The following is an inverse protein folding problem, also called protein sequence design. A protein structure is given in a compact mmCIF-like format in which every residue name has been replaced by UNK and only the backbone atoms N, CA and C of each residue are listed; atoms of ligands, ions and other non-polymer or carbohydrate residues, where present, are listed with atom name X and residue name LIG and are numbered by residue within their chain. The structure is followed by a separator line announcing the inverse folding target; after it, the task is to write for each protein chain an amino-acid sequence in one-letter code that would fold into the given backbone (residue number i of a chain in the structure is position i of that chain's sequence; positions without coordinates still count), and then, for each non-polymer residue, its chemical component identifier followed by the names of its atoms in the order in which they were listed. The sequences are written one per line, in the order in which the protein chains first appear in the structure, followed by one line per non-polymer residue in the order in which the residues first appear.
data_IF_176094709086
#
_entry.id   IF_176094709086
#
_cell.length_a   1.000
_cell.length_b   1.000
_cell.length_c   1.000
_cell.angle_alpha   90.00
_cell.angle_beta   90.00
_cell.angle_gamma   90.00
#
_symmetry.space_group_name_H-M   'P 1'
#
loop_
_entity.id
_entity.type
_entity.pdbx_description
1 polymer ?
#
# COMPACT_ATOMS: atom_id res chain seq x y z
N UNK A 1 -10.84 14.53 -9.80
CA UNK A 1 -10.57 12.81 -9.56
C UNK A 1 -10.10 12.68 -8.85
N UNK A 2 -10.87 11.17 -8.01
CA UNK A 2 -10.99 11.05 -6.63
C UNK A 2 -9.34 10.54 -6.55
N UNK A 3 -8.73 10.43 -5.49
CA UNK A 3 -6.74 10.06 -5.08
C UNK A 3 -7.79 8.52 -4.97
N UNK A 4 -6.30 7.78 -4.82
CA UNK A 4 -6.32 6.04 -4.67
C UNK A 4 -6.54 6.16 -2.95
N UNK A 5 -5.69 7.36 -1.97
CA UNK A 5 -5.78 7.35 -0.87
C UNK A 5 -7.60 8.37 -0.50
N UNK A 6 -8.14 8.81 -0.84
CA UNK A 6 -9.69 9.26 -1.10
C UNK A 6 -10.62 7.79 -1.01
N UNK A 7 -9.82 6.42 -1.74
CA UNK A 7 -11.10 5.60 -2.48
C UNK A 7 -10.92 4.65 -1.25
N UNK A 8 -9.45 4.74 -0.38
CA UNK A 8 -9.09 3.77 0.38
C UNK A 8 -9.82 4.00 2.16
N UNK A 9 -9.72 5.42 2.27
CA UNK A 9 -10.45 6.03 3.07
C UNK A 9 -12.01 5.51 2.98
N UNK A 10 -12.51 6.10 2.22
CA UNK A 10 -13.40 6.01 1.82
C UNK A 10 -14.55 4.62 2.23
N UNK A 11 -13.83 3.56 1.64
CA UNK A 11 -14.04 2.15 1.79
C UNK A 11 -13.55 1.60 3.21
N UNK A 12 -13.23 2.45 3.72
CA UNK A 12 -12.42 1.74 5.21
C UNK A 12 -13.43 2.47 6.18
N UNK A 13 -13.93 3.68 5.92
CA UNK A 13 -14.90 4.34 6.62
C UNK A 13 -16.64 3.76 6.37
N UNK A 14 -16.69 3.17 4.95
CA UNK A 14 -17.82 2.41 4.78
C UNK A 14 -18.11 1.12 5.16
N UNK A 15 -16.82 0.50 5.85
CA UNK A 15 -16.70 -0.85 5.99
C UNK A 15 -16.58 -0.76 7.95
N UNK A 16 -16.75 0.51 8.60
CA UNK A 16 -16.15 0.71 10.09
C UNK A 16 -15.17 0.22 10.50
N UNK A 17 -14.08 0.20 9.38
CA UNK A 17 -12.63 -0.33 9.97
C UNK A 17 -11.50 0.58 10.59
N UNK A 18 -12.09 1.59 10.54
CA UNK A 18 -11.68 3.03 11.00
C UNK A 18 -11.84 2.91 13.03
N UNK A 19 -11.13 3.46 13.17
CA UNK A 19 -10.90 4.24 14.27
C UNK A 19 -11.63 5.43 14.80
N UNK A 20 -11.84 5.73 16.19
CA UNK A 20 -12.63 6.79 16.42
C UNK A 20 -12.19 8.16 16.14
N UNK A 21 -10.76 8.71 16.06
CA UNK A 21 -10.02 9.50 15.78
C UNK A 21 -9.87 9.41 14.16
N UNK A 22 -10.09 8.46 13.62
CA UNK A 22 -9.50 8.50 12.40
C UNK A 22 -10.64 8.82 11.65
N UNK A 23 -11.95 8.47 12.03
CA UNK A 23 -13.12 9.03 11.57
C UNK A 23 -13.36 10.26 11.87
N UNK A 24 -13.59 10.62 13.10
CA UNK A 24 -13.77 12.34 13.33
C UNK A 24 -12.72 13.34 12.34
N UNK A 25 -11.96 12.79 12.29
CA UNK A 25 -10.72 13.00 10.90
C UNK A 25 -11.63 13.05 9.69
N UNK A 26 -11.67 12.28 9.06
CA UNK A 26 -12.32 12.04 8.01
C UNK A 26 -13.79 12.51 8.01
N UNK A 27 -14.80 12.54 8.87
CA UNK A 27 -15.95 13.54 8.82
C UNK A 27 -15.94 14.97 8.47
N UNK A 28 -14.26 15.61 9.33
CA UNK A 28 -13.91 16.95 9.12
C UNK A 28 -13.56 17.26 7.87
N UNK A 29 -12.65 16.24 7.20
CA UNK A 29 -12.40 15.91 5.50
C UNK A 29 -13.65 16.17 4.53
N UNK A 30 -14.96 15.33 4.93
CA UNK A 30 -16.01 14.97 4.21
C UNK A 30 -17.07 16.99 4.24
N UNK A 31 -16.50 17.21 5.32
CA UNK A 31 -16.95 18.77 5.12
C UNK A 31 -16.37 19.47 4.22
N UNK A 32 -14.81 19.57 4.26
CA UNK A 32 -13.87 20.52 3.54
C UNK A 32 -14.30 20.13 1.74
N UNK A 33 -14.53 18.60 1.38
CA UNK A 33 -15.06 18.26 0.50
C UNK A 33 -16.13 17.36 0.17
N UNK A 34 -17.08 18.09 0.05
CA UNK A 34 -18.47 17.84 -0.36
C UNK A 34 -18.78 16.69 -1.48
N UNK A 35 -17.96 16.53 -2.14
CA UNK A 35 -18.02 15.03 -3.27
C UNK A 35 -17.27 13.65 -2.55
N UNK A 36 -17.03 13.84 -1.59
CA UNK A 36 -16.89 12.35 -0.55
C UNK A 36 -18.13 12.42 0.28
N UNK A 37 -18.46 13.67 0.52
CA UNK A 37 -19.83 13.42 1.25
C UNK A 37 -21.12 12.40 0.61
N UNK A 38 -21.32 13.16 -0.62
CA UNK A 38 -22.29 12.63 -2.00
C UNK A 38 -21.85 11.33 -2.33
N UNK A 39 -20.73 10.74 -2.05
CA UNK A 39 -20.41 9.56 -2.29
C UNK A 39 -20.58 8.16 -1.08
N UNK A 40 -19.73 8.92 -0.35
CA UNK A 40 -20.92 8.10 1.36
C UNK A 40 -22.63 7.57 1.10
N UNK A 41 -23.27 8.91 0.96
CA UNK A 41 -24.35 8.57 0.19
C UNK A 41 -25.05 7.86 0.18
N UNK A 42 -24.15 7.88 -1.47
CA UNK A 42 -24.53 6.99 -2.53
C UNK A 42 -24.56 5.71 -2.28
N UNK A 43 -23.22 5.35 -1.84
CA UNK A 43 -23.30 3.87 -0.98
C UNK A 43 -23.87 3.18 -0.26
N UNK A 44 -24.39 4.42 0.74
CA UNK A 44 -24.93 3.88 1.74
C UNK A 44 -26.57 3.27 1.00
N UNK A 45 -26.60 4.64 0.31
CA UNK A 45 -28.04 4.56 -0.62
C UNK A 45 -28.21 3.20 -1.00
N UNK A 46 -27.43 2.57 -1.80
CA UNK A 46 -27.33 1.67 -2.78
C UNK A 46 -27.17 0.38 -1.76
N UNK A 47 -26.46 0.15 -0.33
CA UNK A 47 -26.26 -0.74 0.24
C UNK A 47 -27.82 -0.97 1.03
N UNK A 48 -28.48 0.08 1.73
CA UNK A 48 -29.52 0.16 2.07
C UNK A 48 -30.64 -0.36 1.45
N UNK A 49 -31.12 -0.29 -0.04
CA UNK A 49 -31.60 -0.54 -1.61
C UNK A 49 -31.29 -1.92 -1.83
N UNK A 50 -30.43 -2.65 -1.47
CA UNK A 50 -29.99 -4.34 -1.58
C UNK A 50 -30.44 -4.78 -0.61
N UNK A 51 -30.23 -4.21 1.06
CA UNK A 51 -30.54 -4.91 2.02
C UNK A 51 -31.72 -4.78 2.36
N UNK A 52 -32.93 -4.13 1.79
CA UNK A 52 -34.20 -4.08 2.00
C UNK A 52 -34.78 -4.86 0.81
N UNK A 53 -34.34 -5.64 -0.35
CA UNK A 53 -34.76 -6.33 -1.43
C UNK A 53 -34.83 -8.10 -0.54
N UNK A 54 -33.83 -7.86 0.54
CA UNK A 54 -34.49 -9.76 1.00
C UNK A 54 -35.53 -9.64 1.89
N UNK A 55 -36.09 -8.28 2.20
CA UNK A 55 -37.46 -8.16 2.85
C UNK A 55 -38.97 -8.84 1.49
N UNK A 56 -38.76 -8.82 0.54
CA UNK A 56 -40.15 -9.08 -0.07
C UNK A 56 -39.82 -10.34 -1.19
N UNK A 57 -39.40 -11.16 -0.44
CA UNK A 57 -39.87 -12.77 -1.47
C UNK A 57 -40.97 -13.39 -0.81
N UNK A 58 -42.27 -13.22 -1.52
CA UNK A 58 -43.24 -14.05 -0.91
C UNK A 58 -42.78 -15.14 -0.68
N UNK A 59 -43.39 -16.02 0.10
CA UNK A 59 -43.25 -17.39 0.24
C UNK A 59 -43.96 -18.07 -0.43
N UNK A 60 -43.39 -18.75 -1.56
CA UNK A 60 -43.71 -19.77 -2.63
C UNK A 60 -43.71 -20.70 -2.65
N UNK A 61 -44.10 -21.81 -1.25
CA UNK A 61 -44.19 -23.15 -2.60
C UNK A 61 -42.41 -24.11 -1.98
N UNK A 62 -43.13 -24.62 -0.73
CA UNK A 62 -41.98 -25.85 -0.49
C UNK A 62 -42.70 -27.07 -1.67
N UNK A 63 -41.32 -27.06 -2.53
CA UNK A 63 -40.99 -28.67 -3.16
C UNK A 63 -39.96 -29.64 -2.25
N UNK A 64 -40.86 -30.54 -1.95
CA UNK A 64 -40.08 -31.71 -1.61
C UNK A 64 -39.11 -32.03 -2.78
N UNK A 65 -38.35 -32.50 -2.71
CA UNK A 65 -37.57 -33.43 -3.71
C UNK A 65 -37.09 -34.41 -2.96
N UNK A 66 -37.77 -35.96 -2.99
CA UNK A 66 -37.10 -36.75 -2.69
C UNK A 66 -35.67 -36.98 -3.72
N UNK A 67 -35.14 -37.92 -2.81
CA UNK A 67 -33.93 -38.71 -3.03
C UNK A 67 -34.50 -40.19 -3.25
N UNK A 68 -33.89 -41.14 -4.60
CA UNK A 68 -34.08 -42.01 -4.44
C UNK A 68 -32.65 -42.92 -4.35
N UNK A 69 -32.58 -43.99 -3.34
CA UNK A 69 -31.33 -44.89 -3.18
C UNK A 69 -31.23 -45.56 -4.11
N UNK A 70 -30.34 -46.33 -4.99
CA UNK A 70 -30.06 -47.61 -4.47
C UNK A 70 -28.74 -47.83 -5.42
N UNK A 71 -27.93 -48.71 -4.83
CA UNK A 71 -27.39 -49.79 -4.78
C UNK A 71 -26.56 -50.51 -5.65
N UNK A 72 -25.92 -51.57 -5.19
CA UNK A 72 -24.94 -52.61 -6.17
C UNK A 72 -23.43 -52.16 -6.87
N UNK A 73 -22.32 -52.94 -6.03
CA UNK A 73 -21.31 -52.31 -6.34
C UNK A 73 -21.60 -54.59 -7.39
N UNK A 74 -21.01 -54.30 -8.25
CA UNK A 74 -20.02 -55.78 -8.78
C UNK A 74 -18.88 -55.89 -9.23
N UNK A 75 -18.11 -56.62 -8.48
CA UNK A 75 -16.78 -56.99 -8.62
C UNK A 75 -16.78 -58.30 -9.91
N UNK A 76 -16.05 -57.58 -11.16
CA UNK A 76 -15.05 -59.03 -11.86
C UNK A 76 -14.12 -58.68 -12.03
N UNK A 77 -13.17 -59.84 -11.14
CA UNK A 77 -11.96 -60.26 -12.06
C UNK A 77 -10.72 -59.64 -12.70
N UNK A 78 -9.95 -60.31 -12.64
CA UNK A 78 -8.21 -60.19 -13.15
C UNK A 78 -8.39 -60.52 -14.42
N UNK A 79 -8.12 -60.03 -15.13
CA UNK A 79 -7.99 -60.08 -16.73
C UNK A 79 -6.54 -60.08 -17.06
N UNK A 80 -5.18 -60.68 -17.27
CA UNK A 80 -4.61 -60.89 -18.11
C UNK A 80 -3.71 -59.16 -18.59
N UNK A 81 -2.17 -59.21 -17.85
CA UNK A 81 -1.67 -58.39 -18.53
C UNK A 81 -1.25 -58.17 -19.85
N UNK A 82 -1.60 -57.27 -20.36
CA UNK A 82 -1.47 -56.83 -21.85
C UNK A 82 -0.38 -55.60 -21.38
N UNK A 83 0.58 -55.73 -21.60
CA UNK A 83 1.82 -54.45 -21.00
C UNK A 83 1.61 -53.43 -22.55
N UNK A 84 1.29 -52.25 -22.26
CA UNK A 84 0.60 -51.48 -23.39
C UNK A 84 1.84 -50.55 -23.45
N UNK A 85 2.44 -50.70 -24.84
CA UNK A 85 3.73 -50.10 -25.73
C UNK A 85 3.89 -48.40 -25.61
N UNK A 86 2.80 -47.91 -24.65
CA UNK A 86 2.95 -46.20 -24.31
C UNK A 86 3.69 -46.01 -23.48
N UNK A 87 4.79 -46.57 -22.60
CA UNK A 87 5.45 -46.49 -21.34
C UNK A 87 6.47 -45.38 -21.83
N UNK A 88 7.15 -45.16 -23.13
CA UNK A 88 8.38 -44.29 -23.36
C UNK A 88 7.80 -42.54 -23.48
N UNK A 89 6.15 -42.49 -23.48
CA UNK A 89 5.82 -41.25 -23.37
C UNK A 89 5.40 -40.18 -21.98
N UNK A 90 5.34 -40.85 -21.27
CA UNK A 90 5.31 -40.92 -19.82
C UNK A 90 6.98 -40.09 -19.32
N UNK A 91 8.38 -40.58 -19.35
CA UNK A 91 9.40 -40.56 -18.85
C UNK A 91 10.02 -39.28 -19.14
N UNK A 92 9.07 -38.91 -21.06
CA UNK A 92 9.60 -37.73 -21.21
C UNK A 92 9.16 -36.36 -20.78
N UNK A 93 7.57 -36.74 -20.16
CA UNK A 93 7.14 -35.72 -19.57
C UNK A 93 7.65 -35.54 -17.84
N UNK A 94 8.24 -36.32 -17.05
CA UNK A 94 9.23 -36.22 -15.87
C UNK A 94 10.24 -35.12 -16.35
N UNK A 95 10.91 -35.29 -17.37
CA UNK A 95 12.51 -34.45 -17.37
C UNK A 95 11.87 -33.04 -17.40
N UNK A 96 10.77 -32.80 -18.11
CA UNK A 96 11.22 -31.09 -18.21
C UNK A 96 10.01 -30.58 -17.23
N UNK A 97 9.81 -31.73 -16.10
CA UNK A 97 8.91 -30.82 -14.65
C UNK A 97 9.92 -30.82 -13.64
N UNK A 98 11.36 -31.33 -13.92
CA UNK A 98 12.37 -31.26 -13.11
C UNK A 98 13.05 -29.94 -13.62
N UNK A 99 13.48 -29.80 -14.99
CA UNK A 99 13.97 -28.56 -15.52
C UNK A 99 13.21 -27.39 -14.86
N UNK A 100 12.10 -27.71 -15.17
CA UNK A 100 11.12 -26.51 -14.70
C UNK A 100 10.80 -25.93 -13.15
N UNK A 101 10.76 -27.16 -12.13
CA UNK A 101 10.96 -26.78 -11.12
C UNK A 101 12.79 -26.08 -10.51
N UNK A 102 13.49 -26.77 -11.03
CA UNK A 102 14.87 -26.15 -11.29
C UNK A 102 15.36 -24.89 -11.56
N UNK A 103 14.55 -23.94 -12.26
CA UNK A 103 14.11 -23.25 -12.98
C UNK A 103 13.22 -21.39 -11.95
N UNK A 104 12.31 -22.10 -11.37
CA UNK A 104 11.56 -21.46 -10.83
C UNK A 104 11.89 -21.23 -9.54
N UNK A 105 12.84 -21.68 -8.66
CA UNK A 105 13.61 -21.69 -7.80
C UNK A 105 14.84 -20.02 -7.62
N UNK A 106 15.20 -20.18 -9.00
CA UNK A 106 15.97 -18.61 -9.71
C UNK A 106 14.80 -17.62 -9.62
N UNK A 107 13.95 -17.51 -9.94
CA UNK A 107 12.77 -16.37 -10.27
C UNK A 107 12.42 -16.54 -8.69
N UNK A 108 12.84 -16.86 -7.79
CA UNK A 108 12.17 -16.24 -6.52
C UNK A 108 12.63 -15.23 -6.20
N UNK A 109 11.66 -13.90 -6.15
CA UNK A 109 12.83 -12.87 -6.03
C UNK A 109 12.91 -13.24 -4.20
N UNK A 110 14.32 -13.10 -3.87
CA UNK A 110 15.11 -13.33 -2.77
C UNK A 110 13.89 -12.19 -1.91
N UNK A 111 13.01 -12.61 -1.11
CA UNK A 111 11.87 -11.84 0.15
C UNK A 111 13.07 -10.76 0.98
N UNK A 112 13.39 -9.86 0.01
CA UNK A 112 14.25 -8.37 0.73
C UNK A 112 13.41 -8.10 2.16
N UNK A 113 13.94 -8.70 2.62
CA UNK A 113 13.65 -8.61 4.22
C UNK A 113 13.19 -6.99 4.09
N UNK A 114 11.47 -6.98 4.42
CA UNK A 114 11.10 -5.37 4.92
C UNK A 114 12.24 -4.57 5.75
N UNK A 115 12.96 -3.76 4.89
CA UNK A 115 13.72 -2.59 5.97
C UNK A 115 12.69 -1.67 6.72
N UNK A 116 12.70 -1.60 8.02
CA UNK A 116 11.72 -0.73 9.01
C UNK A 116 12.17 0.30 8.22
N UNK A 117 11.06 1.55 7.62
CA UNK A 117 11.20 2.39 6.80
C UNK A 117 9.94 3.15 7.97
N UNK A 118 11.18 4.46 8.20
CA UNK A 118 9.85 5.78 9.55
C UNK A 118 10.05 6.54 8.19
N UNK A 119 8.63 6.80 8.02
CA UNK A 119 7.69 8.00 7.14
C UNK A 119 8.08 9.37 8.21
N UNK A 120 8.81 10.46 7.73
CA UNK A 120 8.63 11.61 8.44
C UNK A 120 8.15 12.57 7.66
N UNK A 121 6.92 13.20 7.36
CA UNK A 121 6.69 14.61 6.73
C UNK A 121 7.00 15.94 7.84
N UNK A 122 7.86 16.67 6.97
CA UNK A 122 8.59 18.08 7.37
C UNK A 122 7.69 18.96 6.74
N UNK A 123 6.52 19.12 7.52
CA UNK A 123 5.23 20.53 6.89
C UNK A 123 5.62 21.46 7.79
N UNK A 124 5.37 22.75 6.85
CA UNK A 124 5.87 23.93 7.73
C UNK A 124 4.17 24.50 7.52
N UNK A 125 3.14 24.22 6.62
CA UNK A 125 1.67 24.53 6.45
C UNK A 125 1.00 24.07 8.00
N UNK A 126 1.07 23.07 8.75
CA UNK A 126 0.91 22.57 10.13
C UNK A 126 1.95 23.44 11.29
N UNK A 127 2.90 23.57 10.87
CA UNK A 127 4.08 23.81 11.86
C UNK A 127 4.02 25.10 12.72
N UNK A 128 4.05 25.26 13.48
CA UNK A 128 4.57 26.44 14.32
C UNK A 128 5.55 26.83 14.10
N UNK A 129 5.94 27.91 13.06
CA UNK A 129 7.57 28.48 13.01
C UNK A 129 8.19 28.40 14.19
N UNK A 130 8.20 27.76 15.10
CA UNK A 130 9.18 28.53 16.74
C UNK A 130 9.34 26.91 17.62
N UNK A 131 9.13 25.86 16.97
CA UNK A 131 9.42 24.70 18.05
C UNK A 131 10.14 23.72 16.88
N UNK A 132 11.24 23.68 17.55
CA UNK A 132 12.47 22.68 16.46
C UNK A 132 11.58 21.40 16.61
N UNK A 133 11.06 20.61 16.21
CA UNK A 133 10.83 19.37 15.89
C UNK A 133 11.87 17.78 16.19
N UNK A 134 11.29 17.45 17.40
CA UNK A 134 12.03 16.72 18.12
C UNK A 134 11.75 14.88 17.55
N UNK A 135 12.74 14.86 16.69
CA UNK A 135 12.21 13.26 15.73
C UNK A 135 13.22 12.13 15.86
N UNK A 136 12.24 11.08 16.18
CA UNK A 136 13.10 9.85 16.66
C UNK A 136 13.38 9.04 15.73
N UNK A 137 14.59 8.52 15.23
CA UNK A 137 15.59 7.71 14.45
C UNK A 137 15.91 6.60 15.23
N UNK A 138 15.50 5.23 14.08
CA UNK A 138 15.88 4.36 14.22
C UNK A 138 17.35 4.49 14.15
N UNK A 139 18.29 3.43 15.02
CA UNK A 139 19.37 2.99 14.69
C UNK A 139 20.07 2.61 13.55
N UNK A 140 19.33 2.12 13.16
CA UNK A 140 19.53 0.97 11.45
C UNK A 140 18.28 1.19 10.30
N UNK A 141 18.45 0.85 9.06
CA UNK A 141 17.07 1.08 8.47
C UNK A 141 17.02 2.25 7.86
N UNK A 142 16.01 2.66 7.35
CA UNK A 142 15.99 3.53 6.02
C UNK A 142 14.79 5.04 6.67
N UNK A 143 15.67 6.10 6.32
CA UNK A 143 14.68 7.00 6.84
C UNK A 143 14.17 7.72 5.72
N UNK A 144 12.45 7.93 5.60
CA UNK A 144 11.69 8.86 4.34
C UNK A 144 11.50 10.08 4.83
N UNK A 145 12.13 10.94 4.07
CA UNK A 145 11.93 12.36 4.49
C UNK A 145 11.36 13.05 3.37
N UNK A 146 9.89 13.34 3.42
CA UNK A 146 9.11 14.45 2.79
C UNK A 146 8.46 15.53 3.18
N UNK A 147 9.61 16.25 2.02
CA UNK A 147 10.16 17.65 1.92
C UNK A 147 9.29 18.41 1.22
N UNK A 148 8.19 19.36 1.12
CA UNK A 148 7.65 20.15 -0.31
C UNK A 148 8.37 20.73 -0.64
N UNK A 149 8.13 20.73 -1.92
CA UNK A 149 8.98 21.44 -2.93
C UNK A 149 7.71 21.90 -4.44
N UNK A 150 8.18 23.10 -4.66
CA UNK A 150 7.50 23.56 -5.70
C UNK A 150 7.08 23.34 -6.72
N UNK A 151 5.61 23.10 -7.09
CA UNK A 151 4.91 22.46 -8.27
C UNK A 151 5.26 23.90 -9.48
N UNK A 152 6.11 24.90 -9.69
CA UNK A 152 6.50 25.65 -10.79
C UNK A 152 7.26 25.06 -11.92
N UNK A 153 6.40 25.11 -12.75
CA UNK A 153 6.68 24.53 -14.00
C UNK A 153 8.17 24.83 -14.89
N UNK A 154 8.62 25.90 -14.25
CA UNK A 154 10.05 26.22 -14.71
C UNK A 154 11.33 25.97 -13.68
N UNK A 155 11.10 25.54 -12.55
CA UNK A 155 11.65 25.43 -11.31
C UNK A 155 11.98 24.02 -11.04
N UNK A 156 13.82 23.89 -11.28
CA UNK A 156 14.21 22.27 -11.05
C UNK A 156 14.54 22.36 -9.37
N UNK A 157 13.44 21.96 -8.26
CA UNK A 157 14.07 21.84 -7.18
C UNK A 157 14.99 21.13 -6.73
N UNK A 158 15.92 21.57 -5.92
CA UNK A 158 17.22 21.05 -5.24
C UNK A 158 17.14 21.21 -3.76
N UNK A 159 16.65 19.82 -3.09
CA UNK A 159 16.79 19.47 -1.56
C UNK A 159 18.38 19.14 -1.40
N UNK A 160 18.58 20.20 -0.48
CA UNK A 160 19.79 20.19 0.61
C UNK A 160 19.55 19.78 2.12
N UNK A 161 19.84 18.48 1.92
CA UNK A 161 19.99 18.06 3.57
C UNK A 161 21.89 18.08 4.28
N UNK A 162 21.85 19.28 5.22
CA UNK A 162 23.22 19.16 5.80
C UNK A 162 23.02 18.74 7.34
N UNK A 163 23.78 18.10 7.83
CA UNK A 163 24.21 17.70 9.05
C UNK A 163 25.75 17.48 9.95
N UNK A 164 26.19 18.34 10.42
CA UNK A 164 27.78 18.09 11.50
C UNK A 164 28.87 17.87 9.87
N UNK A 165 28.71 18.77 9.33
CA UNK A 165 29.38 19.29 7.83
C UNK A 165 29.15 18.00 6.72
N UNK A 166 28.35 16.64 6.79
CA UNK A 166 27.94 16.05 5.95
C UNK A 166 26.72 16.53 5.26
N UNK A 167 26.60 17.07 3.60
CA UNK A 167 25.66 17.15 2.60
C UNK A 167 25.67 16.44 2.52
N UNK A 168 23.97 16.66 1.75
CA UNK A 168 23.41 15.35 0.91
C UNK A 168 22.77 16.39 -0.23
N UNK A 169 22.90 16.20 -1.32
CA UNK A 169 21.98 17.16 -2.24
C UNK A 169 21.16 16.08 -3.29
N UNK A 170 20.17 16.16 -3.19
CA UNK A 170 18.91 15.48 -4.63
C UNK A 170 18.41 16.59 -5.21
N UNK A 171 18.01 16.62 -6.51
CA UNK A 171 17.14 16.74 -7.45
C UNK A 171 15.69 16.46 -6.85
N UNK A 172 15.06 16.96 -6.54
CA UNK A 172 13.50 16.82 -6.67
C UNK A 172 12.29 16.83 -7.43
N UNK A 173 11.54 15.93 -7.82
CA UNK A 173 10.34 15.71 -8.06
C UNK A 173 9.45 16.06 -7.53
N UNK A 174 8.11 17.17 -7.16
CA UNK A 174 6.66 17.06 -6.58
C UNK A 174 6.33 15.74 -7.26
N UNK A 175 5.66 15.04 -6.19
CA UNK A 175 4.53 14.79 -6.52
C UNK A 175 3.12 14.92 -6.87
N UNK A 176 1.79 14.42 -7.12
CA UNK A 176 0.64 14.67 -7.01
C UNK A 176 0.49 15.82 -6.00
N UNK A 177 0.70 15.98 -4.60
CA UNK A 177 0.64 16.67 -3.39
C UNK A 177 1.76 17.65 -3.19
N UNK A 178 2.42 18.42 -4.32
CA UNK A 178 4.11 18.93 -3.98
C UNK A 178 4.72 18.63 -3.13
N UNK A 179 4.88 17.23 -2.67
CA UNK A 179 6.14 16.46 -2.10
C UNK A 179 7.44 15.86 -2.68
N UNK A 180 8.21 15.75 -2.17
CA UNK A 180 9.55 15.20 -3.01
C UNK A 180 10.17 13.90 -1.48
N UNK A 181 10.06 12.89 -1.69
CA UNK A 181 10.59 11.71 -1.18
C UNK A 181 11.68 11.78 -0.88
N UNK A 182 12.94 11.35 0.18
CA UNK A 182 14.33 11.18 0.07
C UNK A 182 14.54 10.41 0.95
N UNK A 183 14.75 9.11 0.97
CA UNK A 183 15.46 7.95 1.57
C UNK A 183 16.83 8.03 2.15
N UNK A 184 16.96 8.27 2.97
CA UNK A 184 18.32 8.63 3.53
C UNK A 184 18.69 7.42 4.49
N UNK A 185 19.76 6.27 4.19
CA UNK A 185 20.19 5.01 5.26
C UNK A 185 20.30 6.00 6.46
N UNK A 186 19.68 5.71 7.76
CA UNK A 186 19.73 5.88 9.55
C UNK A 186 21.17 5.98 9.80
N UNK A 187 22.20 4.97 8.95
CA UNK A 187 23.13 5.02 9.46
C UNK A 187 24.10 6.67 8.67
N UNK A 188 23.97 6.99 7.90
CA UNK A 188 23.89 8.79 7.66
C UNK A 188 23.55 9.41 8.33
N UNK A 189 22.92 9.60 9.26
CA UNK A 189 22.57 10.65 10.05
C UNK A 189 22.95 10.50 11.52
N UNK A 190 23.07 11.37 12.09
CA UNK A 190 23.68 11.82 13.53
C UNK A 190 22.76 11.83 14.73
N UNK A 191 22.58 12.02 15.50
CA UNK A 191 21.76 12.42 16.68
C UNK A 191 22.08 14.51 17.00
N UNK A 192 21.25 15.24 16.71
CA UNK A 192 21.41 16.24 16.90
C UNK A 192 20.49 17.14 15.32
N UNK A 193 21.09 18.30 15.29
CA UNK A 193 20.42 19.16 14.49
C UNK A 193 20.50 18.83 12.70
N UNK A 194 19.72 18.63 11.86
CA UNK A 194 19.24 18.07 10.54
C UNK A 194 19.04 19.51 9.62
N UNK A 195 19.44 20.44 8.94
CA UNK A 195 19.21 21.07 8.52
C UNK A 195 18.55 21.04 7.41
N UNK A 196 17.79 21.14 6.57
CA UNK A 196 16.93 20.63 5.23
C UNK A 196 16.37 21.60 4.61
N UNK A 197 17.16 22.13 3.44
CA UNK A 197 17.07 23.46 2.58
C UNK A 197 16.62 22.82 1.32
N UNK A 198 15.72 23.82 0.42
CA UNK A 198 14.90 23.58 -0.76
C UNK A 198 15.15 24.99 -1.12
N UNK A 199 16.16 24.62 -2.38
CA UNK A 199 16.42 25.33 -3.34
C UNK A 199 15.97 25.18 -4.93
N UNK A 200 15.34 26.97 -5.43
CA UNK A 200 15.06 26.74 -6.84
C UNK A 200 15.38 27.57 -7.15
N UNK A 201 16.15 27.15 -8.56
CA UNK A 201 16.81 27.63 -9.45
C UNK A 201 18.03 28.47 -8.97
N UNK A 202 18.42 28.05 -7.76
CA UNK A 202 19.85 28.33 -6.40
C UNK A 202 19.59 29.03 -5.43
N UNK A 203 18.31 29.80 -5.74
CA UNK A 203 17.50 30.22 -4.50
C UNK A 203 16.75 29.43 -3.64
N UNK A 204 17.48 29.88 -2.35
CA UNK A 204 17.10 29.00 -0.95
C UNK A 204 15.33 29.39 -1.16
N UNK A 205 14.17 28.47 -0.85
CA UNK A 205 12.85 29.09 -0.92
C UNK A 205 12.49 28.47 0.58
N UNK A 206 13.54 27.66 1.33
CA UNK A 206 12.79 27.48 2.42
C UNK A 206 13.77 26.16 2.87
N UNK A 207 13.91 26.79 4.17
CA UNK A 207 15.24 26.03 5.46
C UNK A 207 14.09 25.46 6.27
N UNK A 208 14.43 24.18 7.19
CA UNK A 208 14.14 23.77 8.01
C UNK A 208 15.18 23.11 9.12
N UNK A 209 14.33 23.28 10.73
CA UNK A 209 15.95 22.91 11.09
C UNK A 209 14.99 21.28 11.71
N UNK A 210 15.37 20.20 12.15
CA UNK A 210 14.74 19.28 12.62
C UNK A 210 15.75 18.54 13.90
N UNK A 211 15.39 18.35 14.84
CA UNK A 211 16.46 17.43 15.84
C UNK A 211 16.27 15.91 15.91
N UNK A 212 17.40 15.59 15.57
CA UNK A 212 17.24 13.82 15.62
C UNK A 212 17.53 13.34 16.61
N UNK A 213 16.95 12.53 17.68
CA UNK A 213 17.03 12.19 18.69
C UNK A 213 17.24 10.23 18.70
N UNK A 214 17.70 9.71 19.18
CA UNK A 214 17.37 7.95 19.59
C UNK A 214 16.32 8.09 20.45
#
# INVERSE_FOLDING_TARGET
MISALDNHLLRTYLDGEMDEAATEAFEVLMIERPELAELVDADTALRMALGSSDAALPAQGSAVFTTPVDTAAPSPKLGRTRRPHWFPLLAAASVLLAVGMGLGRLWVPQSTGLVPTTLFSVDRIRGSDREVRKLRVPVEGQIVLSVPVTTESSCISLVRVSQSGIVLEALASPDDYGFANFSVPATRLAPGNLEVSVACDGQVRASYTVELVH
#
